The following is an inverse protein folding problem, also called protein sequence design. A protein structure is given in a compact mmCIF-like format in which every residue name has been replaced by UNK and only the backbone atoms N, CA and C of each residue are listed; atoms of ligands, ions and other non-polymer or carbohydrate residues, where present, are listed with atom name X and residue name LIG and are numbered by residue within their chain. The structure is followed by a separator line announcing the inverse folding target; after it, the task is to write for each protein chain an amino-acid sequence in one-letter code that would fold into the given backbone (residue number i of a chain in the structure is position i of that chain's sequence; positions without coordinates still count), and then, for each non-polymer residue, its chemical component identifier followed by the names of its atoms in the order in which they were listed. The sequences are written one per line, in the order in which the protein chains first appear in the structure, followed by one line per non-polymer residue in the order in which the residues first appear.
data_IF_920671013696
#
_entry.id   IF_920671013696
#
_cell.length_a   1.000
_cell.length_b   1.000
_cell.length_c   1.000
_cell.angle_alpha   90.00
_cell.angle_beta   90.00
_cell.angle_gamma   90.00
#
_symmetry.space_group_name_H-M   'P 1'
#
loop_
_entity.id
_entity.type
_entity.pdbx_description
1 polymer ?
#
# COMPACT_ATOMS: atom_id res chain seq x y z
N UNK A 1 -1.82 30.94 -7.00
CA UNK A 1 -2.03 29.89 -5.58
C UNK A 1 -3.31 29.76 -4.69
N UNK A 2 -3.44 28.67 -4.63
CA UNK A 2 -4.60 28.17 -3.73
C UNK A 2 -4.38 26.79 -3.64
N UNK A 3 -4.13 26.47 -2.43
CA UNK A 3 -4.07 25.27 -1.60
C UNK A 3 -4.66 24.56 -1.25
N UNK A 4 -5.28 23.55 -2.13
CA UNK A 4 -6.17 22.72 -1.98
C UNK A 4 -6.33 22.00 -0.28
N UNK A 5 -7.38 22.10 0.60
CA UNK A 5 -7.90 21.68 1.52
C UNK A 5 -7.33 19.57 0.76
N UNK A 6 -6.68 19.39 2.08
CA UNK A 6 -7.30 17.50 2.00
C UNK A 6 -8.00 17.67 3.11
N UNK A 7 -8.97 16.78 2.43
CA UNK A 7 -10.13 16.45 3.54
C UNK A 7 -9.38 15.18 4.12
N UNK A 8 -9.16 15.20 5.05
CA UNK A 8 -8.19 14.50 6.32
C UNK A 8 -9.65 13.28 6.80
N UNK A 9 -10.45 12.71 5.46
CA UNK A 9 -11.28 11.51 5.83
C UNK A 9 -10.63 10.51 6.76
N UNK A 10 -10.45 10.46 7.72
CA UNK A 10 -9.63 9.23 8.56
C UNK A 10 -10.67 8.85 9.20
N UNK A 11 -11.38 7.66 8.47
CA UNK A 11 -12.72 6.71 9.39
C UNK A 11 -12.10 6.84 10.92
N UNK A 12 -12.79 7.34 11.69
CA UNK A 12 -13.10 6.98 12.91
C UNK A 12 -12.73 5.39 12.98
N UNK A 13 -11.73 5.44 13.82
CA UNK A 13 -11.13 3.62 14.26
C UNK A 13 -12.08 3.51 15.22
N UNK A 14 -13.16 2.90 15.44
CA UNK A 14 -14.20 1.87 16.02
C UNK A 14 -13.36 1.71 17.11
N UNK A 15 -12.51 1.34 17.28
CA UNK A 15 -11.39 0.18 17.66
C UNK A 15 -11.36 0.28 19.79
N UNK A 16 -12.22 1.21 20.31
CA UNK A 16 -11.92 0.88 21.53
C UNK A 16 -12.86 0.34 22.28
N UNK A 17 -14.08 -0.73 21.09
CA UNK A 17 -14.86 -1.75 21.67
C UNK A 17 -15.17 -2.85 21.86
N UNK A 18 -13.80 -3.27 21.52
CA UNK A 18 -13.11 -4.70 21.55
C UNK A 18 -12.04 -4.77 22.66
N UNK A 19 -12.61 -4.13 23.97
CA UNK A 19 -12.24 -4.73 25.33
C UNK A 19 -13.57 -5.60 25.37
N UNK A 20 -13.43 -6.79 25.37
CA UNK A 20 -14.61 -7.84 24.84
C UNK A 20 -14.46 -8.26 26.71
N UNK A 21 -15.71 -7.98 27.29
CA UNK A 21 -16.21 -8.00 28.66
C UNK A 21 -15.52 -9.29 28.77
N UNK A 22 -15.01 -9.37 29.76
CA UNK A 22 -14.58 -10.64 30.11
C UNK A 22 -15.58 -11.68 30.65
N UNK A 23 -15.34 -12.66 30.66
CA UNK A 23 -16.76 -13.97 30.74
C UNK A 23 -17.02 -13.67 32.65
N UNK A 24 -18.19 -12.92 32.56
CA UNK A 24 -18.29 -13.18 33.90
C UNK A 24 -18.83 -14.15 34.47
N UNK A 25 -17.45 -15.16 34.88
CA UNK A 25 -17.65 -16.68 35.42
C UNK A 25 -18.24 -16.64 36.88
N UNK A 26 -19.54 -16.13 36.87
CA UNK A 26 -20.19 -15.72 37.93
C UNK A 26 -20.84 -17.13 38.37
N UNK A 27 -21.02 -17.83 39.65
CA UNK A 27 -21.06 -19.26 40.07
C UNK A 27 -20.51 -20.17 40.18
N UNK A 28 -19.03 -19.31 40.03
CA UNK A 28 -17.56 -20.69 39.86
C UNK A 28 -17.62 -20.32 41.48
N UNK A 29 -17.40 -21.85 41.89
CA UNK A 29 -16.96 -21.62 43.54
C UNK A 29 -15.50 -22.83 43.62
N UNK A 30 -14.30 -22.41 44.21
CA UNK A 30 -13.27 -23.63 44.01
C UNK A 30 -13.43 -24.60 45.06
N UNK A 31 -12.96 -25.57 44.43
CA UNK A 31 -13.09 -27.12 45.47
C UNK A 31 -12.81 -27.18 46.84
N UNK A 32 -12.22 -25.41 47.00
CA UNK A 32 -11.64 -25.03 48.49
C UNK A 32 -12.66 -24.72 49.39
N UNK A 33 -13.70 -23.99 48.29
CA UNK A 33 -14.99 -23.51 49.42
C UNK A 33 -16.19 -24.73 49.55
N UNK A 34 -15.48 -25.91 49.30
CA UNK A 34 -16.46 -27.44 49.55
C UNK A 34 -15.58 -28.34 50.63
N UNK A 35 -16.33 -28.50 51.85
CA UNK A 35 -16.00 -29.36 52.82
C UNK A 35 -15.19 -30.41 52.40
N UNK A 36 -13.99 -31.14 52.70
CA UNK A 36 -13.64 -32.34 52.41
C UNK A 36 -14.33 -33.60 53.22
N UNK A 37 -14.77 -33.53 54.17
CA UNK A 37 -15.13 -34.05 55.69
C UNK A 37 -17.03 -33.73 55.68
N UNK A 38 -17.92 -34.68 55.36
CA UNK A 38 -19.20 -34.29 55.72
C UNK A 38 -20.01 -34.95 57.26
N UNK A 39 -18.69 -35.42 58.19
CA UNK A 39 -19.11 -36.15 59.44
C UNK A 39 -19.70 -35.13 60.54
N UNK A 40 -19.79 -33.95 60.47
CA UNK A 40 -20.16 -32.83 61.32
C UNK A 40 -21.22 -32.00 60.74
N UNK A 41 -22.24 -32.44 59.08
CA UNK A 41 -22.96 -31.79 58.41
C UNK A 41 -24.51 -32.10 58.75
N UNK A 42 -25.65 -31.37 58.59
CA UNK A 42 -26.61 -32.31 59.03
C UNK A 42 -27.16 -32.73 57.14
N UNK A 43 -27.89 -33.15 57.27
CA UNK A 43 -28.40 -34.15 55.98
C UNK A 43 -28.94 -32.96 54.50
N UNK A 44 -29.17 -31.67 55.37
CA UNK A 44 -29.66 -30.91 54.19
C UNK A 44 -28.09 -30.01 53.56
N UNK A 45 -28.29 -29.28 54.96
CA UNK A 45 -26.59 -28.64 54.55
C UNK A 45 -25.26 -30.14 53.79
N UNK A 46 -25.46 -31.45 53.81
CA UNK A 46 -25.06 -32.20 52.49
C UNK A 46 -25.37 -32.08 51.51
N UNK A 47 -27.08 -31.74 51.31
CA UNK A 47 -27.36 -31.69 49.75
C UNK A 47 -27.58 -30.22 49.31
N UNK A 48 -27.68 -29.54 49.90
CA UNK A 48 -27.07 -28.04 49.50
C UNK A 48 -25.46 -28.12 48.99
N UNK A 49 -24.29 -28.33 49.86
CA UNK A 49 -23.21 -28.67 49.17
C UNK A 49 -23.36 -29.46 48.15
N UNK A 50 -23.98 -30.46 48.04
CA UNK A 50 -23.38 -31.15 46.62
C UNK A 50 -24.59 -30.43 45.32
N UNK A 51 -25.80 -29.70 45.45
CA UNK A 51 -26.27 -29.14 44.77
C UNK A 51 -25.41 -27.84 44.21
N UNK A 52 -24.69 -26.73 45.16
CA UNK A 52 -23.93 -26.26 44.81
C UNK A 52 -22.98 -26.68 44.02
N UNK A 53 -22.27 -27.83 44.46
CA UNK A 53 -21.05 -28.35 43.62
C UNK A 53 -21.31 -28.75 42.29
N UNK A 54 -22.50 -29.09 42.10
CA UNK A 54 -22.79 -29.54 40.60
C UNK A 54 -23.31 -28.23 40.17
N UNK A 55 -23.91 -27.04 40.67
CA UNK A 55 -23.96 -25.43 39.92
C UNK A 55 -22.60 -25.02 39.77
N UNK A 56 -21.60 -25.49 40.54
CA UNK A 56 -20.49 -24.39 39.94
C UNK A 56 -20.11 -25.45 38.69
N UNK A 57 -19.91 -27.21 38.81
CA UNK A 57 -18.82 -27.44 37.73
C UNK A 57 -20.01 -27.44 36.19
N UNK A 58 -21.35 -27.01 36.66
CA UNK A 58 -22.00 -26.22 34.96
C UNK A 58 -21.70 -25.53 34.56
N UNK A 59 -21.57 -24.15 35.60
CA UNK A 59 -21.12 -23.16 35.60
C UNK A 59 -19.86 -23.31 34.69
N UNK A 60 -18.88 -23.82 35.06
CA UNK A 60 -17.67 -23.94 35.12
C UNK A 60 -17.02 -24.74 33.57
N UNK A 61 -18.29 -25.52 33.39
CA UNK A 61 -18.33 -26.09 31.80
C UNK A 61 -18.71 -25.27 30.77
N UNK A 62 -20.06 -24.47 30.96
CA UNK A 62 -20.01 -22.68 30.42
C UNK A 62 -19.38 -22.10 29.93
N UNK A 63 -18.31 -22.11 30.81
CA UNK A 63 -17.69 -20.72 30.50
C UNK A 63 -16.08 -21.32 29.70
N UNK A 64 -15.62 -22.44 30.27
CA UNK A 64 -14.73 -23.77 29.18
C UNK A 64 -15.27 -23.35 27.81
N UNK A 65 -16.72 -23.44 27.44
CA UNK A 65 -17.18 -23.91 25.87
C UNK A 65 -17.17 -22.43 25.51
N UNK A 66 -17.27 -21.70 26.03
CA UNK A 66 -17.31 -19.71 26.03
C UNK A 66 -16.23 -19.49 25.88
N UNK A 67 -15.20 -20.26 26.70
CA UNK A 67 -13.88 -19.43 26.31
C UNK A 67 -13.02 -20.06 24.99
N UNK A 68 -13.14 -21.57 24.37
CA UNK A 68 -13.45 -22.44 23.77
C UNK A 68 -13.55 -21.61 22.38
N UNK A 69 -14.71 -20.83 22.35
CA UNK A 69 -15.26 -20.13 21.32
C UNK A 69 -14.94 -19.07 20.33
N UNK A 70 -14.55 -18.30 22.21
CA UNK A 70 -13.91 -16.75 21.79
C UNK A 70 -12.81 -16.91 21.11
N UNK A 71 -11.69 -18.37 21.59
CA UNK A 71 -10.50 -17.94 20.87
C UNK A 71 -10.30 -18.83 19.93
N UNK A 72 -11.36 -19.46 19.43
CA UNK A 72 -11.78 -19.93 17.85
C UNK A 72 -11.64 -18.65 17.04
N UNK A 73 -12.76 -17.79 17.50
CA UNK A 73 -13.51 -16.76 16.82
C UNK A 73 -12.35 -15.86 16.69
N UNK A 74 -11.29 -15.48 17.43
CA UNK A 74 -10.14 -14.31 17.36
C UNK A 74 -8.93 -15.09 16.58
N UNK A 75 -8.79 -16.13 16.99
CA UNK A 75 -7.79 -16.91 15.53
C UNK A 75 -8.39 -16.65 14.45
N UNK A 76 -9.64 -16.65 13.49
CA UNK A 76 -9.89 -17.03 12.71
C UNK A 76 -10.18 -15.47 12.51
N UNK A 77 -10.45 -14.19 13.02
CA UNK A 77 -10.18 -12.76 12.57
C UNK A 77 -9.03 -12.51 12.64
N UNK A 78 -7.79 -12.50 13.36
CA UNK A 78 -6.22 -12.66 12.96
C UNK A 78 -6.19 -13.72 11.79
N UNK A 79 -6.52 -14.99 11.33
CA UNK A 79 -6.16 -15.64 10.35
C UNK A 79 -6.31 -14.51 9.07
N UNK A 80 -8.09 -13.71 8.73
CA UNK A 80 -8.14 -12.96 8.22
C UNK A 80 -7.64 -11.90 8.17
N UNK A 81 -7.53 -11.14 9.37
CA UNK A 81 -6.74 -9.92 9.09
C UNK A 81 -4.80 -10.29 8.35
N UNK A 82 -4.64 -11.35 8.57
CA UNK A 82 -3.28 -11.26 8.33
C UNK A 82 -3.35 -11.74 6.27
N UNK A 83 -4.67 -12.63 5.95
CA UNK A 83 -4.73 -12.63 4.70
C UNK A 83 -4.74 -11.17 4.24
N UNK A 84 -5.40 -10.54 4.39
CA UNK A 84 -5.95 -8.99 3.98
C UNK A 84 -4.18 -7.98 4.04
N UNK A 85 -3.26 -8.34 4.85
CA UNK A 85 -2.54 -7.75 5.07
C UNK A 85 -1.42 -8.22 3.77
N UNK A 86 -1.61 -9.39 3.71
CA UNK A 86 -0.54 -10.04 2.37
C UNK A 86 -1.31 -9.41 1.27
N UNK A 87 -2.72 -9.15 0.76
CA UNK A 87 -3.44 -8.57 0.12
C UNK A 87 -2.73 -7.05 -0.12
N UNK A 88 -2.68 -6.22 0.95
CA UNK A 88 -2.09 -5.25 0.62
C UNK A 88 -0.64 -4.90 0.46
N UNK A 89 0.08 -6.18 1.16
CA UNK A 89 1.35 -5.75 0.53
C UNK A 89 2.05 -6.54 -0.61
N UNK A 90 1.01 -7.68 -1.64
CA UNK A 90 0.81 -7.54 -2.87
C UNK A 90 0.17 -6.38 -3.49
N UNK A 91 -0.32 -5.43 -3.50
CA UNK A 91 -0.58 -4.33 -4.10
C UNK A 91 0.32 -3.46 -3.89
N UNK A 92 0.60 -3.27 -2.70
CA UNK A 92 1.77 -2.36 -3.02
C UNK A 92 3.15 -2.96 -3.91
N UNK A 93 3.48 -3.69 -3.89
CA UNK A 93 4.39 -4.25 -4.78
C UNK A 93 4.34 -3.91 -6.29
N UNK A 94 2.97 -4.30 -6.47
CA UNK A 94 2.27 -3.97 -8.13
C UNK A 94 2.97 -2.45 -8.38
N UNK A 95 2.07 -1.92 -7.32
CA UNK A 95 2.23 -0.40 -7.50
C UNK A 95 3.76 0.07 -7.70
N UNK A 96 4.80 -0.43 -6.91
CA UNK A 96 5.76 -0.03 -6.57
C UNK A 96 6.23 -0.17 -7.94
N UNK A 97 6.13 -1.28 -9.16
CA UNK A 97 6.83 -1.42 -10.02
C UNK A 97 5.76 -0.98 -11.27
N UNK A 98 4.23 -0.20 -11.41
CA UNK A 98 4.03 0.27 -12.19
C UNK A 98 4.74 1.57 -12.11
N UNK A 99 4.91 1.98 -10.68
CA UNK A 99 5.79 3.45 -10.86
C UNK A 99 7.07 3.58 -11.11
N UNK A 100 7.73 2.19 -11.05
CA UNK A 100 9.06 1.80 -11.29
C UNK A 100 8.92 2.35 -13.04
N UNK A 101 8.23 1.99 -13.86
CA UNK A 101 7.95 1.57 -15.24
C UNK A 101 7.47 2.99 -15.38
N UNK A 102 6.62 3.38 -14.94
CA UNK A 102 6.22 5.18 -15.84
C UNK A 102 7.78 6.18 -15.17
N UNK A 103 8.60 5.51 -14.77
CA UNK A 103 9.58 6.78 -14.28
C UNK A 103 10.72 6.07 -15.53
N UNK A 104 10.89 4.79 -15.61
CA UNK A 104 11.50 4.99 -16.41
C UNK A 104 11.47 5.22 -17.91
N UNK A 105 10.09 5.55 -17.87
CA UNK A 105 9.44 6.05 -19.49
C UNK A 105 9.60 7.32 -19.22
N UNK A 106 9.45 7.91 -18.59
CA UNK A 106 9.10 9.39 -18.12
C UNK A 106 11.15 9.91 -18.40
N UNK A 107 11.73 9.16 -17.79
CA UNK A 107 13.37 9.18 -18.24
C UNK A 107 13.74 9.32 -19.57
N UNK A 108 12.92 8.40 -20.07
CA UNK A 108 13.15 8.18 -21.65
C UNK A 108 13.05 9.09 -22.51
N UNK A 109 11.56 9.46 -22.69
CA UNK A 109 10.96 10.62 -23.06
C UNK A 109 11.86 12.06 -22.77
N UNK A 110 12.17 11.79 -21.52
CA UNK A 110 13.17 13.33 -21.09
C UNK A 110 14.29 13.33 -21.97
N UNK A 111 14.89 12.42 -22.23
CA UNK A 111 16.23 12.15 -23.31
C UNK A 111 16.16 12.52 -24.70
N UNK A 112 14.61 12.04 -24.78
CA UNK A 112 14.20 12.20 -26.32
C UNK A 112 14.12 13.39 -27.00
N UNK A 113 13.26 14.28 -25.61
CA UNK A 113 13.29 15.90 -25.75
C UNK A 113 14.46 16.70 -25.95
N UNK A 114 15.08 16.37 -24.96
CA UNK A 114 16.51 17.08 -24.69
C UNK A 114 17.32 16.54 -26.30
N UNK A 115 17.50 15.54 -26.57
CA UNK A 115 17.91 15.24 -28.45
C UNK A 115 17.07 15.99 -29.46
N UNK A 116 16.00 16.28 -29.39
CA UNK A 116 15.17 17.17 -29.78
C UNK A 116 15.31 18.65 -30.30
N UNK A 117 15.25 18.94 -28.86
CA UNK A 117 15.95 20.31 -28.33
C UNK A 117 17.30 20.60 -28.88
N UNK A 118 18.12 19.89 -28.38
CA UNK A 118 19.30 19.96 -29.42
C UNK A 118 19.72 20.00 -30.98
N UNK A 119 18.66 19.24 -31.51
CA UNK A 119 18.69 19.36 -33.32
C UNK A 119 17.74 20.49 -33.68
N UNK A 120 17.20 21.13 -32.66
CA UNK A 120 16.06 22.54 -33.06
C UNK A 120 17.35 23.65 -32.82
N UNK A 121 17.84 23.91 -31.65
CA UNK A 121 19.10 24.60 -31.77
C UNK A 121 20.13 24.36 -33.02
N UNK A 122 20.27 22.47 -33.12
CA UNK A 122 21.28 23.18 -34.26
C UNK A 122 20.31 23.78 -35.61
N UNK A 123 19.21 23.37 -36.07
CA UNK A 123 18.85 24.16 -36.90
C UNK A 123 18.22 25.40 -37.15
N UNK A 124 18.31 26.23 -35.94
CA UNK A 124 18.17 27.58 -35.71
C UNK A 124 19.59 28.29 -35.89
N UNK A 125 20.87 27.32 -35.74
CA UNK A 125 22.00 28.29 -36.02
C UNK A 125 22.04 27.86 -37.15
N UNK A 126 21.63 26.53 -37.99
CA UNK A 126 22.04 26.96 -39.77
C UNK A 126 21.06 27.71 -40.05
N UNK A 127 19.86 27.85 -39.75
CA UNK A 127 19.46 28.72 -40.56
C UNK A 127 19.46 30.59 -40.47
N UNK A 128 20.05 30.85 -38.88
CA UNK A 128 21.09 31.97 -38.93
C UNK A 128 22.29 31.80 -40.00
N UNK A 129 23.10 30.90 -39.84
CA UNK A 129 24.03 31.04 -40.40
C UNK A 129 23.63 31.16 -42.56
N UNK A 130 22.50 30.48 -43.03
CA UNK A 130 22.26 30.90 -43.82
C UNK A 130 21.56 32.26 -44.22
N UNK A 131 20.69 33.35 -43.63
CA UNK A 131 20.32 34.47 -43.76
C UNK A 131 21.69 35.44 -43.28
N UNK A 132 22.71 35.29 -42.48
CA UNK A 132 23.97 35.81 -42.73
C UNK A 132 24.52 35.36 -44.61
N UNK A 133 24.92 34.26 -44.74
CA UNK A 133 25.47 33.84 -46.10
C UNK A 133 24.62 34.42 -46.81
N UNK A 134 23.09 34.45 -47.10
CA UNK A 134 22.57 35.52 -48.12
C UNK A 134 22.49 37.00 -47.95
N UNK A 135 22.71 37.49 -47.11
CA UNK A 135 23.00 38.83 -46.76
C UNK A 135 24.31 39.19 -47.91
N UNK A 136 25.17 38.73 -47.56
CA UNK A 136 26.78 38.63 -48.41
C UNK A 136 26.74 38.04 -49.71
N UNK A 137 26.59 38.75 -50.32
CA UNK A 137 26.43 38.85 -51.65
C UNK A 137 27.59 39.25 -52.54
N UNK A 138 28.15 37.66 -52.91
CA UNK A 138 29.24 36.90 -53.86
C UNK A 138 29.38 35.33 -54.01
N UNK A 139 30.34 35.03 -55.06
CA UNK A 139 30.58 34.08 -55.51
C UNK A 139 30.49 32.60 -54.31
N UNK A 140 31.38 33.36 -53.33
CA UNK A 140 31.89 32.04 -52.25
C UNK A 140 30.12 32.34 -51.32
N UNK A 141 29.40 32.93 -50.75
CA UNK A 141 28.40 32.93 -50.57
C UNK A 141 27.38 31.42 -51.03
N UNK A 142 27.22 31.43 -52.73
CA UNK A 142 26.69 30.34 -53.21
C UNK A 142 27.11 28.90 -53.10
N UNK A 143 28.93 29.03 -52.33
CA UNK A 143 29.44 27.50 -52.27
C UNK A 143 28.92 27.74 -50.58
N UNK A 144 28.72 28.13 -49.86
CA UNK A 144 28.60 28.26 -48.69
C UNK A 144 27.01 27.70 -48.38
N UNK A 145 26.12 28.70 -48.63
CA UNK A 145 24.56 28.07 -49.13
C UNK A 145 24.49 26.50 -49.54
N UNK A 146 25.31 26.43 -50.18
CA UNK A 146 25.03 25.24 -50.97
C UNK A 146 26.02 23.81 -49.71
N UNK A 147 26.64 24.08 -48.74
CA UNK A 147 27.53 23.59 -48.11
C UNK A 147 26.37 23.58 -46.61
N UNK A 148 25.35 24.28 -46.46
CA UNK A 148 24.61 24.61 -45.07
C UNK A 148 22.97 23.77 -46.00
N UNK A 149 23.06 24.03 -47.05
CA UNK A 149 21.70 22.82 -47.00
C UNK A 149 21.92 21.70 -47.35
N UNK A 150 23.08 21.23 -47.86
CA UNK A 150 23.92 19.93 -47.48
C UNK A 150 23.77 19.34 -45.68
N UNK A 151 24.22 20.88 -44.89
CA UNK A 151 24.23 20.07 -43.82
C UNK A 151 22.86 19.84 -42.98
N UNK A 152 21.81 20.66 -43.67
CA UNK A 152 20.15 21.03 -42.95
C UNK A 152 19.44 19.50 -43.74
N UNK A 153 19.99 19.18 -44.74
CA UNK A 153 19.47 17.42 -45.24
C UNK A 153 20.19 16.96 -44.73
N UNK A 154 21.05 16.57 -43.91
CA UNK A 154 21.83 15.59 -43.20
C UNK A 154 20.92 15.51 -42.03
N UNK A 155 20.73 16.82 -41.48
CA UNK A 155 20.09 16.77 -39.95
C UNK A 155 18.67 16.40 -40.21
N UNK A 156 18.19 16.82 -40.86
CA UNK A 156 16.56 16.00 -41.35
C UNK A 156 16.57 15.11 -41.87
N UNK A 157 17.36 13.89 -42.69
CA UNK A 157 17.42 13.06 -42.80
C UNK A 157 18.26 11.68 -42.12
N UNK A 158 18.84 12.04 -40.49
CA UNK A 158 19.53 11.45 -39.51
C UNK A 158 17.87 11.33 -38.64
N UNK A 159 17.03 11.73 -38.21
CA UNK A 159 15.85 11.34 -38.09
C UNK A 159 15.33 10.44 -38.69
N UNK A 160 15.47 9.71 -39.79
CA UNK A 160 15.16 8.44 -40.36
C UNK A 160 16.13 7.08 -40.16
N UNK A 161 17.18 7.48 -39.48
CA UNK A 161 18.23 5.71 -39.31
C UNK A 161 18.31 5.63 -38.04
N UNK A 162 17.93 5.91 -37.02
CA UNK A 162 18.08 5.87 -35.73
C UNK A 162 17.02 4.72 -34.91
N UNK A 163 16.18 3.77 -35.60
CA UNK A 163 15.29 2.86 -35.14
C UNK A 163 16.04 1.11 -36.03
N UNK A 164 16.84 1.07 -35.51
CA UNK A 164 17.43 -0.30 -36.10
C UNK A 164 18.20 -1.26 -34.76
#
# INVERSE_FOLDING_TARGET
MNPTEVVDDLPASSDSALVAASPECKGIRATSDFPRDLSGLSPEQIAHTYSAMRNSHASLARARGQLQRRSRELREARDRFLATLYGYEERLVAIGKEKAEALSLAQELNRELELFEGKQEALDRLLTDLDEAKEQAGFWSILRITELIAKMRDLLRGGASSNG
#
